data_IF_293243442386
#
_entry.id   IF_293243442386
#
_cell.length_a   1.000
_cell.length_b   1.000
_cell.length_c   1.000
_cell.angle_alpha   90.00
_cell.angle_beta   90.00
_cell.angle_gamma   90.00
#
_symmetry.space_group_name_H-M   'P 1'
#
loop_
_entity.id
_entity.type
_entity.pdbx_description
1 polymer ?
#
# COMPACT_ATOMS: atom_id res chain seq x y z
N UNK A 1 -27.97 4.32 14.96
CA UNK A 1 -28.64 4.11 13.55
C UNK A 1 -26.65 3.94 12.95
N UNK A 2 -26.32 5.08 13.18
CA UNK A 2 -24.72 5.22 12.49
C UNK A 2 -24.15 3.77 12.53
N UNK A 3 -23.82 3.29 13.61
CA UNK A 3 -23.25 1.98 14.15
C UNK A 3 -23.71 0.63 13.62
N UNK A 4 -25.24 0.55 12.93
CA UNK A 4 -25.37 -0.37 12.23
C UNK A 4 -25.04 -0.47 11.10
N UNK A 5 -25.26 0.75 10.40
CA UNK A 5 -24.81 1.02 8.91
C UNK A 5 -23.24 0.63 9.11
N UNK A 6 -22.51 1.56 9.84
CA UNK A 6 -20.61 0.54 9.85
C UNK A 6 -20.78 -1.10 9.51
N UNK A 7 -21.29 -1.14 10.79
CA UNK A 7 -21.25 -2.82 10.76
C UNK A 7 -21.76 -3.27 9.48
N UNK A 8 -22.66 -3.27 8.87
CA UNK A 8 -23.32 -3.85 7.98
C UNK A 8 -22.37 -3.41 6.60
N UNK A 9 -21.84 -2.07 6.51
CA UNK A 9 -20.27 -1.79 5.48
C UNK A 9 -19.51 -2.52 5.50
N UNK A 10 -19.13 -2.78 6.76
CA UNK A 10 -17.72 -3.87 7.32
C UNK A 10 -18.07 -5.44 6.59
N UNK A 11 -19.19 -5.73 6.91
CA UNK A 11 -19.63 -7.25 6.77
C UNK A 11 -19.44 -7.33 5.39
N UNK A 12 -20.39 -6.25 4.24
CA UNK A 12 -20.10 -6.13 2.34
C UNK A 12 -18.14 -6.01 2.02
N UNK A 13 -17.69 -5.51 3.00
CA UNK A 13 -16.32 -4.91 2.16
C UNK A 13 -15.57 -6.79 2.67
N UNK A 14 -16.14 -7.39 3.66
CA UNK A 14 -15.31 -8.62 4.55
C UNK A 14 -15.98 -9.84 3.39
N UNK A 15 -17.53 -9.95 2.71
CA UNK A 15 -17.82 -10.85 2.24
C UNK A 15 -17.37 -10.73 0.58
N UNK A 16 -17.01 -9.13 0.00
CA UNK A 16 -16.23 -8.66 -1.03
C UNK A 16 -15.23 -9.18 -1.33
N UNK A 17 -14.17 -8.96 -0.40
CA UNK A 17 -12.84 -9.03 -0.02
C UNK A 17 -12.98 -10.77 -0.60
N UNK A 18 -12.97 -11.17 0.52
CA UNK A 18 -13.34 -12.99 0.15
C UNK A 18 -13.47 -13.69 -1.14
N UNK A 19 -14.71 -12.89 -2.01
CA UNK A 19 -15.48 -13.15 -2.97
C UNK A 19 -13.86 -12.95 -3.95
N UNK A 20 -13.67 -11.88 -4.23
CA UNK A 20 -12.52 -10.97 -5.23
C UNK A 20 -11.47 -11.27 -5.13
N UNK A 21 -10.72 -11.92 -4.05
CA UNK A 21 -9.98 -12.83 -3.98
C UNK A 21 -9.91 -14.43 -4.89
N UNK A 22 -11.00 -15.13 -4.82
CA UNK A 22 -11.55 -16.48 -5.33
C UNK A 22 -11.58 -15.98 -6.87
N UNK A 23 -12.19 -14.70 -7.61
CA UNK A 23 -11.80 -14.61 -8.71
C UNK A 23 -11.16 -14.44 -9.38
N UNK A 24 -10.20 -13.77 -8.19
CA UNK A 24 -8.46 -13.62 -8.95
C UNK A 24 -8.18 -15.23 -9.39
N UNK A 25 -7.92 -16.09 -8.04
CA UNK A 25 -7.52 -17.14 -8.12
C UNK A 25 -8.01 -17.87 -9.93
N UNK A 26 -9.48 -17.87 -9.99
CA UNK A 26 -9.90 -18.33 -10.98
C UNK A 26 -9.83 -17.47 -12.46
N UNK A 27 -9.46 -16.75 -12.82
CA UNK A 27 -8.81 -15.71 -13.34
C UNK A 27 -7.31 -16.08 -13.94
N UNK A 28 -6.28 -16.64 -12.65
CA UNK A 28 -5.03 -17.28 -12.69
C UNK A 28 -4.96 -18.30 -13.53
N UNK A 29 -6.21 -19.03 -13.17
CA UNK A 29 -6.16 -20.58 -13.60
C UNK A 29 -6.56 -20.31 -15.12
N UNK A 30 -7.48 -19.70 -15.63
CA UNK A 30 -7.50 -19.23 -17.18
C UNK A 30 -7.14 -18.58 -18.41
N UNK A 31 -6.33 -17.68 -17.57
CA UNK A 31 -5.38 -16.90 -18.50
C UNK A 31 -3.84 -16.89 -18.16
N UNK A 32 -3.34 -17.90 -18.25
CA UNK A 32 -2.29 -18.49 -18.12
C UNK A 32 -0.98 -17.48 -17.44
N UNK A 33 -1.86 -16.44 -16.75
CA UNK A 33 -0.87 -15.27 -15.58
C UNK A 33 -0.96 -16.46 -14.77
N UNK A 34 0.06 -16.69 -14.58
CA UNK A 34 0.79 -17.33 -13.23
C UNK A 34 0.38 -16.87 -11.76
N UNK A 35 -0.07 -17.85 -11.06
CA UNK A 35 -1.02 -17.10 -9.82
C UNK A 35 -0.32 -16.02 -8.95
N UNK A 36 1.18 -16.35 -8.91
CA UNK A 36 1.97 -14.94 -8.75
C UNK A 36 1.84 -13.90 -8.84
N UNK A 37 0.99 -13.33 -10.70
CA UNK A 37 1.05 -12.00 -10.98
C UNK A 37 -0.14 -11.66 -10.61
N UNK A 38 -1.64 -12.48 -10.27
CA UNK A 38 -2.47 -12.34 -9.89
C UNK A 38 -2.66 -12.01 -8.12
N UNK A 39 -1.52 -12.97 -7.75
CA UNK A 39 -1.68 -12.65 -6.07
C UNK A 39 -0.76 -11.24 -5.99
N UNK A 40 0.33 -11.05 -6.99
CA UNK A 40 0.94 -9.45 -6.63
C UNK A 40 0.11 -8.55 -7.18
N UNK A 41 -1.01 -8.54 -8.60
CA UNK A 41 -1.44 -7.20 -8.70
C UNK A 41 -2.88 -6.97 -8.22
N UNK A 42 -3.50 -8.11 -8.67
CA UNK A 42 -4.51 -8.54 -7.93
C UNK A 42 -4.78 -8.31 -6.49
N UNK A 43 -4.35 -8.98 -6.13
CA UNK A 43 -4.40 -8.56 -4.60
C UNK A 43 -4.36 -7.38 -3.73
N UNK A 44 -2.88 -6.69 -4.55
CA UNK A 44 -2.88 -5.99 -4.27
C UNK A 44 -3.43 -4.34 -4.32
N UNK A 45 -4.42 -4.47 -5.23
CA UNK A 45 -4.95 -3.34 -6.44
C UNK A 45 -6.45 -3.51 -5.42
N UNK A 46 -6.39 -5.19 -4.73
CA UNK A 46 -7.81 -5.15 -4.05
C UNK A 46 -7.89 -4.85 -2.68
N UNK A 47 -6.47 -5.25 -1.73
CA UNK A 47 -5.77 -4.34 -0.62
C UNK A 47 -5.91 -3.43 -0.34
N UNK A 48 -5.66 -2.13 -1.52
CA UNK A 48 -5.45 -1.21 -1.28
C UNK A 48 -6.31 0.12 -1.98
N UNK A 49 -7.61 -0.68 -2.51
CA UNK A 49 -8.68 0.45 -3.23
C UNK A 49 -9.22 0.73 -1.90
N UNK A 50 -9.75 0.04 -0.41
CA UNK A 50 -10.21 0.78 0.74
C UNK A 50 -9.61 1.86 0.57
N UNK A 51 -8.57 2.08 0.89
CA UNK A 51 -7.91 3.17 1.10
C UNK A 51 -7.53 4.45 0.23
N UNK A 52 -7.46 3.49 -0.99
CA UNK A 52 -8.09 4.51 -2.22
C UNK A 52 -9.05 5.36 -2.09
N UNK A 53 -10.25 4.73 -2.06
CA UNK A 53 -11.61 5.22 -2.11
C UNK A 53 -11.60 5.71 -1.03
N UNK A 54 -11.22 5.68 0.23
CA UNK A 54 -11.56 6.31 1.54
C UNK A 54 -10.39 7.87 1.83
N UNK A 55 -9.32 7.37 1.17
CA UNK A 55 -8.45 8.98 0.55
C UNK A 55 -9.31 9.78 -0.01
N UNK A 56 -9.47 9.28 -1.23
CA UNK A 56 -9.88 10.19 -2.14
C UNK A 56 -11.70 10.82 -1.40
N UNK A 57 -12.56 10.31 -0.89
CA UNK A 57 -13.60 10.97 -0.41
C UNK A 57 -13.31 11.62 0.56
N UNK A 58 -12.38 11.32 1.38
CA UNK A 58 -12.09 12.22 2.91
C UNK A 58 -11.16 13.27 1.94
N UNK A 59 -11.02 13.53 1.40
CA UNK A 59 -10.44 15.13 0.39
C UNK A 59 -11.49 15.40 -0.63
N UNK A 60 -12.24 14.80 -1.10
CA UNK A 60 -13.30 15.47 -1.82
C UNK A 60 -14.34 15.60 -1.80
N UNK A 61 -14.89 14.52 -1.04
CA UNK A 61 -16.32 14.25 -0.26
C UNK A 61 -16.39 15.54 1.24
N UNK A 62 -15.47 14.90 1.87
CA UNK A 62 -15.32 15.44 3.64
C UNK A 62 -14.44 16.43 3.95
N UNK A 63 -13.90 17.20 2.79
CA UNK A 63 -13.11 18.44 2.19
C UNK A 63 -12.15 18.29 3.53
N UNK A 64 -11.92 16.93 4.10
CA UNK A 64 -10.47 16.79 5.51
C UNK A 64 -9.17 16.19 4.42
N UNK A 65 -8.25 17.06 4.21
CA UNK A 65 -6.80 15.99 3.74
C UNK A 65 -6.41 15.55 4.68
N UNK A 66 -6.20 16.33 6.27
CA UNK A 66 -6.23 15.52 7.31
C UNK A 66 -6.46 14.52 7.66
N UNK A 67 -7.93 13.58 7.35
CA UNK A 67 -8.14 12.18 7.29
C UNK A 67 -7.52 11.56 6.46
N UNK A 68 -7.79 11.92 5.40
CA UNK A 68 -7.14 11.00 4.03
C UNK A 68 -5.23 10.88 4.56
N UNK A 69 -4.70 11.48 5.11
CA UNK A 69 -3.35 11.53 5.77
C UNK A 69 -3.13 10.67 6.62
N UNK A 70 -4.32 10.83 7.49
CA UNK A 70 -4.34 9.80 9.06
C UNK A 70 -4.50 8.48 8.50
N UNK A 71 -5.70 8.47 7.89
CA UNK A 71 -6.05 7.01 6.91
C UNK A 71 -4.59 6.55 6.39
N UNK A 72 -4.16 7.15 5.92
CA UNK A 72 -2.55 6.35 4.90
C UNK A 72 -1.59 6.58 5.59
N UNK A 73 -1.03 6.98 6.73
CA UNK A 73 -0.10 6.70 7.79
C UNK A 73 -0.40 5.88 8.82
N UNK A 74 -1.85 5.70 9.01
CA UNK A 74 -2.53 4.75 10.00
C UNK A 74 -2.40 3.41 9.72
N UNK A 75 -2.63 3.11 8.40
CA UNK A 75 -2.55 2.15 7.71
C UNK A 75 -1.03 1.24 7.43
N UNK A 76 -0.41 2.19 7.33
CA UNK A 76 0.87 1.38 7.45
C UNK A 76 1.26 1.43 9.16
N UNK A 77 1.59 2.39 9.94
CA UNK A 77 0.98 1.95 11.08
C UNK A 77 0.40 0.29 11.58
N UNK A 78 -0.68 0.14 11.56
CA UNK A 78 -1.36 -1.34 11.13
C UNK A 78 -1.13 -2.32 10.57
N UNK A 79 -0.19 -1.90 9.73
CA UNK A 79 -0.18 -3.13 8.80
C UNK A 79 1.90 -3.65 9.25
N UNK A 80 2.40 -2.47 10.02
CA UNK A 80 3.43 -3.02 10.72
C UNK A 80 3.16 -3.68 11.82
N UNK A 81 1.85 -3.53 12.53
CA UNK A 81 1.49 -4.50 13.67
C UNK A 81 0.85 -5.45 14.03
N UNK A 82 0.66 -5.88 12.40
CA UNK A 82 0.12 -7.39 11.64
C UNK A 82 1.40 -8.25 11.60
N UNK A 83 2.33 -7.28 11.28
CA UNK A 83 3.73 -8.36 11.18
C UNK A 83 4.19 -8.82 12.65
N UNK A 84 4.22 -7.56 13.51
CA UNK A 84 4.55 -8.27 15.27
C UNK A 84 3.18 -9.06 15.37
N UNK A 85 2.18 -8.79 15.20
CA UNK A 85 1.39 -9.98 15.17
C UNK A 85 1.37 -11.68 15.32
N UNK A 86 1.97 -11.63 13.39
CA UNK A 86 2.24 -12.83 13.16
C UNK A 86 3.15 -13.23 13.64
N UNK A 87 4.27 -12.93 14.51
CA UNK A 87 5.59 -13.12 14.93
C UNK A 87 4.84 -13.85 16.02
N UNK A 88 4.04 -13.16 17.10
CA UNK A 88 3.53 -13.79 18.19
C UNK A 88 2.76 -14.77 17.97
N UNK A 89 1.95 -15.15 16.92
CA UNK A 89 1.01 -16.21 16.76
C UNK A 89 2.23 -17.16 15.99
N UNK A 90 2.93 -16.88 15.41
CA UNK A 90 3.87 -18.00 14.49
C UNK A 90 4.95 -18.92 15.74
N UNK A 91 4.96 -18.33 16.67
CA UNK A 91 5.89 -19.23 18.10
C UNK A 91 6.82 -19.62 17.82
N UNK A 92 7.33 -20.30 16.36
CA UNK A 92 8.43 -20.98 15.81
C UNK A 92 9.85 -20.05 15.48
N UNK A 93 9.68 -19.22 14.82
CA UNK A 93 10.86 -18.20 14.15
C UNK A 93 9.95 -16.85 14.23
N UNK A 94 10.69 -15.92 14.32
CA UNK A 94 10.28 -14.53 14.01
C UNK A 94 10.69 -14.14 12.21
N UNK A 95 9.24 -13.64 12.34
CA UNK A 95 9.31 -13.60 10.60
C UNK A 95 10.53 -12.66 9.97
N UNK A 96 10.76 -11.82 10.76
CA UNK A 96 11.86 -10.66 10.67
C UNK A 96 12.96 -11.42 10.55
N UNK A 97 13.88 -12.00 11.35
CA UNK A 97 15.03 -12.98 11.21
C UNK A 97 15.09 -14.00 10.19
N UNK A 98 13.61 -14.71 9.38
CA UNK A 98 13.69 -15.64 8.31
C UNK A 98 13.58 -14.31 6.92
N UNK A 99 12.94 -13.68 6.72
CA UNK A 99 12.63 -12.76 5.84
C UNK A 99 13.79 -12.34 5.21
N UNK A 100 13.63 -12.80 3.47
CA UNK A 100 15.00 -12.56 2.78
C UNK A 100 15.52 -11.48 2.63
N UNK A 101 16.78 -11.12 2.95
CA UNK A 101 17.40 -9.94 2.41
C UNK A 101 17.13 -8.80 1.21
N UNK A 102 16.49 -9.84 0.27
CA UNK A 102 15.49 -9.19 -1.02
C UNK A 102 14.93 -8.09 -0.72
N UNK A 103 13.99 -8.02 0.33
CA UNK A 103 13.12 -6.81 0.70
C UNK A 103 13.26 -5.65 1.01
N UNK A 104 14.88 -5.87 1.74
CA UNK A 104 15.24 -4.77 2.62
C UNK A 104 15.21 -3.51 1.52
N UNK A 105 15.66 -3.62 -0.06
CA UNK A 105 15.27 -2.69 -1.20
C UNK A 105 14.07 -2.14 -1.11
N UNK A 106 12.53 -2.90 -0.86
CA UNK A 106 11.54 -2.25 -0.48
C UNK A 106 11.21 -1.87 0.37
N UNK A 107 11.87 -2.40 1.49
CA UNK A 107 11.57 -1.38 2.62
C UNK A 107 12.26 -0.02 2.58
N UNK A 108 13.52 -0.17 2.30
CA UNK A 108 14.43 1.30 2.35
C UNK A 108 13.60 2.21 1.19
N UNK A 109 13.11 2.23 0.17
CA UNK A 109 12.32 2.99 -0.76
C UNK A 109 11.23 3.64 0.19
N UNK A 110 10.08 2.26 0.67
CA UNK A 110 8.80 2.80 0.98
C UNK A 110 9.23 3.57 2.29
N UNK A 111 10.68 3.38 3.25
CA UNK A 111 10.80 4.17 4.44
C UNK A 111 11.15 5.77 3.78
N UNK A 112 11.66 5.48 2.36
CA UNK A 112 11.78 7.21 1.99
C UNK A 112 11.00 8.02 1.27
N UNK A 113 9.94 7.39 0.94
CA UNK A 113 8.43 8.05 0.78
C UNK A 113 8.42 8.34 2.17
N UNK A 114 7.99 7.74 2.86
CA UNK A 114 7.41 7.98 4.32
C UNK A 114 8.06 9.61 4.87
N UNK A 115 9.49 9.03 4.82
CA UNK A 115 10.25 10.63 4.84
C UNK A 115 10.02 11.93 4.05
N UNK A 116 9.84 11.48 3.06
CA UNK A 116 9.06 12.58 2.02
C UNK A 116 7.81 12.92 2.37
N UNK A 117 7.08 12.02 2.75
CA UNK A 117 5.84 13.03 3.14
C UNK A 117 5.85 13.37 4.82
N UNK A 118 6.43 13.15 5.63
CA UNK A 118 6.61 13.71 6.88
C UNK A 118 7.28 15.26 6.74
N UNK A 119 8.52 15.02 5.90
CA UNK A 119 9.18 16.72 5.76
C UNK A 119 8.40 17.31 5.28
N UNK A 120 7.62 16.78 3.79
CA UNK A 120 6.31 18.16 3.37
C UNK A 120 5.61 18.54 4.37
N UNK A 121 5.36 17.28 5.32
CA UNK A 121 3.85 17.89 6.52
C UNK A 121 4.67 18.82 7.47
N UNK A 122 5.99 19.16 8.00
CA UNK A 122 6.77 19.17 8.66
C UNK A 122 7.07 20.97 8.23
N UNK A 123 7.49 20.88 6.61
CA UNK A 123 7.77 22.28 5.77
C UNK A 123 6.41 23.32 6.01
N UNK A 124 5.35 22.26 5.49
CA UNK A 124 4.00 23.31 5.57
C UNK A 124 3.82 24.02 4.22
N UNK A 125 3.31 25.27 4.73
CA UNK A 125 3.18 26.18 3.69
C UNK A 125 4.56 26.64 3.08
N UNK A 126 5.74 27.03 3.41
CA UNK A 126 6.87 26.57 2.81
C UNK A 126 7.02 26.17 1.48
N UNK A 127 6.47 25.21 1.18
CA UNK A 127 6.77 24.26 0.02
C UNK A 127 5.38 24.55 -0.87
N UNK A 128 4.81 25.08 -0.33
CA UNK A 128 3.30 25.51 -1.18
C UNK A 128 3.59 26.54 -2.23
N UNK A 129 4.56 26.94 -1.94
CA UNK A 129 5.49 28.29 -3.67
C UNK A 129 6.13 27.23 -4.46
N UNK A 130 6.02 26.11 -4.22
CA UNK A 130 6.48 24.86 -5.06
C UNK A 130 5.50 24.13 -5.47
N UNK A 131 4.44 24.55 -5.63
CA UNK A 131 3.12 23.76 -6.27
C UNK A 131 3.32 24.63 -8.17
N UNK A 132 3.19 23.41 -8.64
CA UNK A 132 3.05 23.60 -10.13
C UNK A 132 1.38 23.62 -10.39
N UNK A 133 0.68 24.65 -9.84
CA UNK A 133 -0.64 24.75 -9.57
C UNK A 133 -1.55 23.92 -8.72
N UNK A 134 -2.22 22.83 -9.05
CA UNK A 134 -2.90 22.01 -8.18
C UNK A 134 -2.34 21.03 -7.65
N UNK A 135 -1.08 20.70 -7.62
CA UNK A 135 -0.21 19.55 -7.44
C UNK A 135 1.16 20.03 -6.78
N UNK A 136 1.30 19.57 -5.96
CA UNK A 136 2.72 20.15 -5.02
C UNK A 136 3.62 19.15 -5.41
N UNK A 137 5.11 19.62 -5.54
CA UNK A 137 6.23 19.21 -6.18
C UNK A 137 6.40 18.28 -5.46
N UNK A 138 6.46 18.17 -3.74
CA UNK A 138 6.74 16.71 -3.86
C UNK A 138 5.68 15.61 -3.73
N UNK A 139 4.42 15.82 -4.15
CA UNK A 139 3.71 14.70 -4.71
C UNK A 139 4.33 14.20 -5.71
N UNK A 140 4.42 14.85 -6.61
CA UNK A 140 5.70 14.69 -8.54
C UNK A 140 6.51 13.23 -7.70
N UNK A 141 7.35 14.31 -6.70
CA UNK A 141 8.59 13.27 -6.36
C UNK A 141 8.18 12.25 -6.07
N UNK A 142 7.55 12.05 -5.08
CA UNK A 142 6.66 10.75 -4.37
C UNK A 142 6.43 10.00 -5.62
N UNK A 143 6.00 10.34 -6.29
CA UNK A 143 5.06 9.56 -7.70
C UNK A 143 6.50 9.15 -8.72
N UNK A 144 7.40 9.76 -8.79
CA UNK A 144 8.68 9.62 -9.98
C UNK A 144 9.38 8.66 -8.98
N UNK A 145 9.86 8.60 -7.47
CA UNK A 145 10.34 8.06 -6.86
C UNK A 145 9.77 6.65 -6.45
N UNK A 146 8.56 6.42 -6.82
CA UNK A 146 7.38 5.24 -6.54
C UNK A 146 7.84 4.30 -7.65
N UNK A 147 7.82 4.97 -9.21
CA UNK A 147 7.65 4.75 -10.12
C UNK A 147 9.19 4.05 -10.05
N UNK A 148 10.56 4.60 -9.90
CA UNK A 148 11.60 4.27 -10.55
C UNK A 148 11.72 2.90 -9.50
N UNK A 149 11.44 3.37 -7.98
CA UNK A 149 11.64 2.22 -6.78
C UNK A 149 10.91 1.11 -7.49
N UNK A 150 9.93 0.61 -7.99
CA UNK A 150 9.35 -0.75 -8.60
C UNK A 150 9.98 -0.87 -9.43
N UNK A 151 10.32 0.08 -10.48
CA UNK A 151 10.66 -0.56 -11.74
C UNK A 151 12.25 -1.08 -11.76
N UNK A 152 12.98 -0.48 -10.19
CA UNK A 152 14.34 -0.77 -9.99
C UNK A 152 14.12 -2.10 -9.21
N UNK A 153 13.46 -2.76 -8.07
CA UNK A 153 13.03 -3.88 -7.84
C UNK A 153 12.40 -4.96 -8.84
N UNK A 154 11.41 -4.56 -9.40
CA UNK A 154 11.71 -5.57 -10.76
C UNK A 154 13.15 -6.09 -11.56
N UNK A 155 13.47 -4.91 -12.17
CA UNK A 155 14.91 -4.71 -12.30
C UNK A 155 15.57 -5.70 -11.90
N UNK A 156 16.14 -5.93 -10.49
CA UNK A 156 16.62 -6.68 -9.91
C UNK A 156 16.59 -8.06 -9.82
N UNK A 157 14.64 -8.26 -9.09
CA UNK A 157 14.29 -9.51 -9.01
C UNK A 157 14.49 -10.39 -10.78
N UNK A 158 14.09 -9.89 -11.57
CA UNK A 158 14.12 -10.24 -12.96
C UNK A 158 16.01 -10.67 -13.67
N UNK A 159 16.95 -10.14 -12.87
CA UNK A 159 18.21 -10.55 -13.41
C UNK A 159 18.74 -11.74 -12.23
N UNK A 160 18.37 -11.74 -11.58
CA UNK A 160 18.49 -13.14 -10.19
C UNK A 160 17.95 -14.15 -10.64
N UNK A 161 16.40 -14.45 -11.06
CA UNK A 161 16.00 -14.86 -11.95
C UNK A 161 16.36 -16.02 -13.15
N UNK A 162 16.84 -15.10 -14.21
CA UNK A 162 17.89 -15.29 -15.15
C UNK A 162 18.94 -16.37 -14.72
N UNK A 163 20.00 -15.98 -13.51
CA UNK A 163 20.85 -16.31 -13.19
C UNK A 163 21.31 -17.49 -12.43
N UNK A 164 19.73 -18.08 -11.70
CA UNK A 164 19.65 -19.53 -10.90
C UNK A 164 18.95 -20.40 -12.08
#
# INVERSE_FOLDING_TARGET
>A
MIWLKFVLCLMVILLAGTKLAKYGDAIAGKTRLGRIWIGLVLIAVVTTMPELTTGVSSVALVGSPDLALGTLLGSCCFNLLILALLDILHRRTPVLTVASPRHMIAAGWGALLIAIVGVSMIAGGRLSSLALGWVGIPSIIILILYLLGMWWIFRRERSHQLAA
#
